data_IF_136293094094
#
_entry.id   IF_136293094094
#
_cell.length_a   1.000
_cell.length_b   1.000
_cell.length_c   1.000
_cell.angle_alpha   90.00
_cell.angle_beta   90.00
_cell.angle_gamma   90.00
#
_symmetry.space_group_name_H-M   'P 1'
#
loop_
_entity.id
_entity.type
_entity.pdbx_description
1 polymer ?
#
# COMPACT_ATOMS: atom_id res chain seq x y z
N UNK A 1 0.20 30.12 62.96
CA UNK A 1 0.82 29.40 62.25
C UNK A 1 0.56 28.15 62.12
N UNK A 2 -0.34 27.31 63.01
CA UNK A 2 -0.49 25.60 62.71
C UNK A 2 -1.33 25.18 60.78
N UNK A 3 -2.06 26.17 60.76
CA UNK A 3 -2.93 25.93 59.56
C UNK A 3 -2.43 25.81 58.50
N UNK A 4 -1.30 26.91 57.94
CA UNK A 4 -0.76 27.10 56.82
C UNK A 4 -0.21 25.58 56.43
N UNK A 5 0.44 24.95 57.93
CA UNK A 5 1.21 23.70 57.54
C UNK A 5 0.51 22.38 57.27
N UNK A 6 -0.92 22.66 57.45
CA UNK A 6 -1.74 21.37 56.93
C UNK A 6 -2.20 21.57 55.73
N UNK A 7 -2.48 22.72 55.60
CA UNK A 7 -3.00 23.65 53.45
C UNK A 7 -1.61 22.85 53.06
N UNK A 8 -0.58 23.24 53.44
CA UNK A 8 0.74 22.64 52.63
C UNK A 8 1.04 21.00 52.54
N UNK A 9 0.67 20.56 53.27
CA UNK A 9 0.97 18.94 53.23
C UNK A 9 -0.32 18.07 52.57
N UNK A 10 -1.29 19.17 52.31
CA UNK A 10 -3.06 18.49 51.53
C UNK A 10 -2.33 19.07 50.16
N UNK A 11 -2.04 20.06 50.14
CA UNK A 11 -1.48 20.16 48.40
C UNK A 11 -0.28 19.34 48.02
N UNK A 12 0.17 19.35 48.71
CA UNK A 12 1.69 18.40 48.39
C UNK A 12 1.09 17.02 47.95
N UNK A 13 0.40 16.36 49.23
CA UNK A 13 -0.38 15.31 48.38
C UNK A 13 -1.26 15.32 47.36
N UNK A 14 -2.29 16.14 46.86
CA UNK A 14 -2.90 15.72 46.30
C UNK A 14 -1.67 16.52 45.00
N UNK A 15 -0.55 17.22 44.59
CA UNK A 15 0.58 17.30 43.30
C UNK A 15 1.02 15.69 43.04
N UNK A 16 1.19 14.99 44.33
CA UNK A 16 1.76 13.49 44.25
C UNK A 16 0.80 12.91 44.03
N UNK A 17 -0.59 12.52 44.59
CA UNK A 17 -1.73 11.60 43.76
C UNK A 17 -1.84 12.36 42.28
N UNK A 18 -1.87 13.36 41.88
CA UNK A 18 -2.03 14.04 40.45
C UNK A 18 -1.14 13.50 39.63
N UNK A 19 0.46 13.44 39.93
CA UNK A 19 1.55 13.25 39.32
C UNK A 19 1.21 11.56 39.27
N UNK A 20 1.18 10.76 40.30
CA UNK A 20 0.82 9.20 40.14
C UNK A 20 -0.26 8.95 38.74
N UNK A 21 -1.43 9.78 39.19
CA UNK A 21 -2.67 9.33 38.01
C UNK A 21 -2.20 9.57 36.91
N UNK A 22 -1.49 11.01 36.52
CA UNK A 22 -0.68 11.32 35.19
C UNK A 22 -0.10 9.99 34.62
N UNK A 23 0.86 8.97 35.49
CA UNK A 23 1.52 8.31 35.03
C UNK A 23 0.97 6.83 34.73
N UNK A 24 -0.50 7.20 35.59
CA UNK A 24 -1.24 5.68 34.93
C UNK A 24 -2.16 6.35 33.37
N UNK A 25 -2.12 6.97 32.99
CA UNK A 25 -3.07 7.54 31.43
C UNK A 25 -1.93 5.87 30.59
N UNK A 26 -2.88 5.05 30.25
CA UNK A 26 -2.07 3.90 29.72
C UNK A 26 -1.76 4.73 28.35
N UNK A 27 -0.26 4.14 28.28
CA UNK A 27 0.28 4.99 26.52
C UNK A 27 -0.41 3.94 24.94
N UNK A 28 -1.18 3.17 25.97
CA UNK A 28 -1.15 2.39 24.84
C UNK A 28 -2.03 3.28 23.67
N UNK A 29 -1.57 3.16 22.30
CA UNK A 29 -1.62 3.55 20.96
C UNK A 29 -2.91 3.30 20.52
N UNK A 30 -3.98 4.16 20.00
CA UNK A 30 -5.01 3.33 18.83
C UNK A 30 -4.80 3.66 18.08
N UNK A 31 -4.56 2.95 16.60
CA UNK A 31 -4.14 3.02 15.49
C UNK A 31 -5.31 3.04 14.23
N UNK A 32 -5.62 3.55 13.57
CA UNK A 32 -6.33 3.90 12.31
C UNK A 32 -5.89 2.83 11.41
N UNK A 33 -5.87 1.69 11.12
CA UNK A 33 -5.47 0.77 9.96
C UNK A 33 -6.92 0.50 9.13
N UNK A 34 -6.87 0.29 8.17
CA UNK A 34 -7.89 -0.44 6.84
C UNK A 34 -8.41 -2.30 7.74
N UNK A 35 -6.75 -2.94 7.86
CA UNK A 35 -6.91 -3.93 8.74
C UNK A 35 -7.66 -4.00 9.85
N UNK A 36 -8.10 -3.22 10.37
CA UNK A 36 -8.69 -2.84 12.15
C UNK A 36 -7.85 -2.69 13.22
N UNK A 37 -8.28 -2.95 14.23
CA UNK A 37 -7.61 -2.55 15.45
C UNK A 37 -6.25 -2.81 15.90
N UNK A 38 -5.95 -4.08 15.53
CA UNK A 38 -4.89 -5.21 15.45
C UNK A 38 -3.54 -4.71 15.01
N UNK A 39 -4.04 -4.42 13.85
CA UNK A 39 -2.85 -3.80 13.10
C UNK A 39 -2.17 -2.87 13.51
N UNK A 40 -0.98 -2.15 13.27
CA UNK A 40 -0.47 -0.76 13.70
C UNK A 40 -0.16 -0.01 12.53
N UNK A 41 0.47 -0.56 11.31
CA UNK A 41 0.97 0.35 9.97
C UNK A 41 2.00 -0.40 10.29
N UNK A 42 2.63 -0.08 8.85
CA UNK A 42 4.10 -0.12 8.55
C UNK A 42 4.75 1.29 8.95
N UNK A 43 4.53 2.47 9.06
CA UNK A 43 4.87 3.40 9.77
C UNK A 43 4.97 3.40 11.35
N UNK A 44 4.22 2.60 11.70
CA UNK A 44 4.42 2.59 13.57
C UNK A 44 5.67 2.08 13.72
N UNK A 45 6.19 0.73 12.76
CA UNK A 45 7.32 -0.02 12.91
C UNK A 45 8.56 0.76 13.12
N UNK A 46 8.70 1.92 12.25
CA UNK A 46 9.60 3.23 12.03
C UNK A 46 9.99 3.70 13.36
N UNK A 47 9.02 3.52 14.37
CA UNK A 47 9.80 4.62 15.56
C UNK A 47 10.54 3.97 16.37
N UNK A 48 10.94 2.04 16.13
CA UNK A 48 12.00 1.39 16.94
C UNK A 48 12.66 0.88 16.25
N UNK A 49 12.50 0.58 14.61
CA UNK A 49 12.87 -0.33 13.84
C UNK A 49 13.82 0.62 12.17
N UNK A 50 13.81 2.02 12.53
CA UNK A 50 14.14 2.89 11.19
C UNK A 50 14.86 2.44 10.48
N UNK A 51 16.23 1.53 10.96
CA UNK A 51 17.05 1.34 9.78
C UNK A 51 16.32 0.09 8.57
N UNK A 52 15.68 -0.83 9.28
CA UNK A 52 14.91 -1.64 8.67
C UNK A 52 14.19 -1.54 8.07
N UNK A 53 13.22 -0.32 8.73
CA UNK A 53 12.42 0.11 8.17
C UNK A 53 12.53 1.08 7.06
N UNK A 54 13.47 1.63 6.32
CA UNK A 54 13.98 2.46 5.79
C UNK A 54 14.89 1.23 5.00
N UNK A 55 15.25 0.59 4.59
CA UNK A 55 15.58 -1.10 4.06
C UNK A 55 14.61 -1.31 3.45
N UNK A 56 13.28 -1.48 3.85
CA UNK A 56 12.28 -1.76 3.53
C UNK A 56 11.31 -1.35 2.38
N UNK A 57 11.28 0.10 2.75
CA UNK A 57 11.06 0.95 1.67
C UNK A 57 11.50 0.54 0.16
N UNK A 58 12.80 0.33 0.06
CA UNK A 58 13.55 -0.17 -1.04
C UNK A 58 13.21 -1.42 -1.39
N UNK A 59 12.93 -2.18 -0.86
CA UNK A 59 12.18 -3.49 -0.89
C UNK A 59 11.52 -3.70 -2.57
N UNK A 60 11.42 -5.41 -3.06
CA UNK A 60 10.64 -5.03 -3.94
C UNK A 60 9.19 -5.74 -3.65
N UNK A 61 9.09 -6.26 -2.66
CA UNK A 61 7.99 -6.57 -1.83
C UNK A 61 6.89 -5.19 -1.27
N UNK A 62 7.51 -4.01 -0.39
CA UNK A 62 7.65 -2.21 -0.35
C UNK A 62 6.96 -1.54 -1.26
N UNK A 63 7.48 -2.11 -2.74
CA UNK A 63 7.20 -1.45 -3.53
C UNK A 63 6.63 -2.20 -4.47
N UNK A 64 5.70 -3.15 -4.44
CA UNK A 64 5.08 -4.08 -5.48
C UNK A 64 3.69 -3.74 -5.87
N UNK A 65 3.26 -2.75 -4.87
CA UNK A 65 1.89 -1.75 -5.25
C UNK A 65 2.52 -0.57 -4.78
N UNK A 66 2.17 0.99 -5.47
CA UNK A 66 1.77 2.08 -4.92
C UNK A 66 0.59 2.58 -5.57
N UNK A 67 0.96 3.68 -4.87
CA UNK A 67 -0.24 4.98 -5.54
C UNK A 67 0.52 5.55 -6.67
N UNK A 68 -0.12 5.79 -8.05
CA UNK A 68 0.63 5.96 -8.91
C UNK A 68 1.26 7.92 -9.22
N UNK A 69 2.39 8.19 -9.05
CA UNK A 69 2.94 9.35 -8.72
C UNK A 69 3.83 9.78 -10.18
N UNK A 70 4.22 10.94 -10.32
CA UNK A 70 5.42 11.04 -10.90
C UNK A 70 6.82 10.75 -10.47
N UNK A 71 6.60 10.42 -9.26
CA UNK A 71 8.04 10.31 -8.51
C UNK A 71 8.12 8.46 -8.52
N UNK A 72 7.76 7.34 -8.55
CA UNK A 72 7.37 6.24 -8.52
C UNK A 72 6.88 5.45 -10.32
N UNK A 73 6.72 6.25 -11.49
CA UNK A 73 7.12 5.71 -12.32
C UNK A 73 8.49 6.62 -13.36
N UNK A 74 8.76 5.14 -13.71
CA UNK A 74 9.58 4.79 -14.54
C UNK A 74 9.77 5.20 -15.90
N UNK A 75 8.24 5.04 -16.89
CA UNK A 75 8.27 5.05 -18.27
C UNK A 75 8.94 6.81 -18.42
N UNK A 76 9.56 6.35 -19.33
CA UNK A 76 9.53 7.99 -20.36
C UNK A 76 8.21 8.29 -21.10
N UNK A 77 7.96 9.80 -20.26
CA UNK A 77 7.14 10.01 -21.12
C UNK A 77 7.36 11.92 -22.00
N UNK A 78 8.58 11.70 -22.18
CA UNK A 78 9.25 12.35 -23.29
C UNK A 78 8.62 12.46 -24.67
N UNK A 79 7.98 13.19 -25.47
CA UNK A 79 7.52 13.04 -26.97
C UNK A 79 8.55 12.18 -28.17
N UNK A 80 7.94 11.50 -28.70
CA UNK A 80 8.74 10.58 -29.56
C UNK A 80 9.41 9.03 -28.64
N UNK A 81 8.93 8.90 -27.56
CA UNK A 81 9.52 8.05 -26.28
C UNK A 81 8.39 7.37 -25.49
N UNK A 82 7.21 8.25 -26.11
CA UNK A 82 5.86 8.03 -24.68
C UNK A 82 5.26 7.04 -25.31
N UNK A 83 5.48 6.20 -26.23
CA UNK A 83 4.20 5.96 -27.60
C UNK A 83 4.43 4.06 -27.45
N UNK A 84 3.32 3.68 -27.55
CA UNK A 84 3.36 2.47 -28.22
C UNK A 84 2.38 2.18 -29.92
N UNK A 85 2.72 1.80 -30.69
CA UNK A 85 2.16 1.77 -31.81
C UNK A 85 1.52 0.45 -32.05
N UNK A 86 0.29 0.46 -32.27
CA UNK A 86 -0.42 -1.18 -32.60
C UNK A 86 -0.70 -1.46 -33.96
N UNK A 87 -0.71 -0.79 -35.06
CA UNK A 87 -1.01 -0.92 -36.10
C UNK A 87 -0.98 1.01 -36.87
N UNK A 88 -0.75 1.48 -38.14
CA UNK A 88 -0.46 2.14 -38.92
C UNK A 88 -1.75 3.39 -38.24
N UNK A 89 -2.93 3.14 -37.78
CA UNK A 89 -4.06 3.77 -37.34
C UNK A 89 -4.25 4.02 -35.64
N UNK A 90 -3.45 3.05 -34.89
CA UNK A 90 -4.11 2.90 -33.71
C UNK A 90 -2.37 2.90 -32.84
N UNK A 91 -2.52 3.96 -31.83
CA UNK A 91 -1.31 3.89 -30.50
C UNK A 91 -1.85 4.54 -29.45
N UNK A 92 -1.07 4.02 -28.84
CA UNK A 92 -1.01 4.49 -26.82
C UNK A 92 -0.10 5.42 -27.13
N UNK A 93 -0.48 6.60 -26.18
CA UNK A 93 0.22 7.47 -25.56
C UNK A 93 0.35 7.64 -24.57
N UNK A 94 1.67 7.78 -23.65
CA UNK A 94 1.78 8.31 -22.75
C UNK A 94 1.85 9.76 -22.00
N UNK A 95 0.90 10.21 -21.53
CA UNK A 95 0.70 11.68 -21.68
C UNK A 95 0.84 12.11 -20.18
N UNK A 96 1.32 13.61 -19.76
CA UNK A 96 1.12 14.16 -18.48
C UNK A 96 0.54 15.07 -18.90
N UNK A 97 -0.71 15.06 -17.82
CA UNK A 97 -1.60 16.42 -17.65
C UNK A 97 -1.65 17.00 -16.52
N UNK A 98 -2.34 17.89 -16.47
CA UNK A 98 -2.83 18.77 -15.02
C UNK A 98 -3.12 17.67 -14.11
N UNK A 99 -4.10 16.84 -14.24
CA UNK A 99 -4.55 15.94 -13.37
C UNK A 99 -3.76 14.83 -13.31
N UNK A 100 -2.46 14.34 -13.68
CA UNK A 100 -1.83 13.56 -13.63
C UNK A 100 -1.61 12.81 -14.35
N UNK A 101 -1.42 10.94 -14.74
CA UNK A 101 -0.25 10.75 -15.93
C UNK A 101 -1.27 9.94 -16.31
N UNK A 102 -1.92 9.64 -17.85
CA UNK A 102 -2.29 8.77 -18.97
C UNK A 102 -1.80 8.06 -19.39
N UNK A 103 -2.23 7.16 -20.07
CA UNK A 103 -2.23 6.38 -21.09
C UNK A 103 -3.81 6.60 -22.18
N UNK A 104 -3.19 7.90 -22.91
CA UNK A 104 -4.60 7.82 -24.28
C UNK A 104 -4.61 7.07 -25.63
N UNK A 105 -5.45 6.81 -25.81
CA UNK A 105 -5.61 5.97 -26.78
C UNK A 105 -6.03 6.62 -28.15
N UNK A 106 -5.16 6.87 -29.48
CA UNK A 106 -5.47 7.74 -30.91
C UNK A 106 -5.78 6.96 -31.60
N UNK A 107 -6.89 6.88 -32.82
CA UNK A 107 -7.03 6.06 -33.61
C UNK A 107 -7.07 7.27 -34.92
N UNK A 108 -6.38 6.95 -36.19
CA UNK A 108 -6.18 8.33 -36.86
C UNK A 108 -5.90 9.48 -36.33
N UNK A 109 -4.83 9.44 -35.46
CA UNK A 109 -4.76 10.71 -34.95
C UNK A 109 -5.71 11.34 -34.31
N UNK A 110 -6.87 10.53 -33.78
CA UNK A 110 -7.97 11.20 -32.97
C UNK A 110 -7.59 10.75 -31.68
N UNK A 111 -8.08 11.45 -30.40
CA UNK A 111 -8.12 10.44 -29.15
C UNK A 111 -9.13 10.17 -28.99
N UNK A 112 -9.44 8.71 -28.66
CA UNK A 112 -10.21 8.12 -28.73
C UNK A 112 -11.01 7.81 -26.92
N UNK A 113 -10.07 7.31 -26.69
CA UNK A 113 -10.02 7.08 -25.30
C UNK A 113 -9.01 7.19 -24.28
N UNK A 114 -9.22 7.62 -22.77
CA UNK A 114 -8.59 7.74 -21.66
C UNK A 114 -8.51 7.49 -20.77
N UNK A 115 -7.42 6.98 -20.15
CA UNK A 115 -7.29 6.34 -19.06
C UNK A 115 -5.96 6.82 -17.76
N UNK A 116 -6.61 6.78 -16.84
CA UNK A 116 -5.41 7.78 -15.61
C UNK A 116 -4.19 6.25 -15.04
N UNK A 117 -3.25 6.73 -14.79
CA UNK A 117 -2.64 5.71 -13.93
C UNK A 117 -2.87 6.00 -12.26
N UNK A 118 -3.51 5.33 -11.51
CA UNK A 118 -4.15 5.11 -10.57
C UNK A 118 -3.13 4.35 -9.42
N UNK A 119 -3.26 3.25 -10.05
CA UNK A 119 -2.17 2.34 -9.12
C UNK A 119 -0.67 1.91 -10.14
N UNK A 120 0.09 1.71 -8.98
CA UNK A 120 1.48 1.28 -10.09
C UNK A 120 1.40 -0.45 -9.60
N UNK A 121 1.14 -1.78 -10.44
CA UNK A 121 2.30 -3.04 -9.82
C UNK A 121 3.95 -3.05 -10.56
N UNK A 122 4.37 -3.48 -9.20
CA UNK A 122 5.97 -3.24 -9.86
C UNK A 122 6.68 -2.69 -9.74
N UNK A 123 7.99 -2.64 -9.69
CA UNK A 123 8.84 -1.25 -9.23
C UNK A 123 10.34 -1.66 -9.84
N UNK A 124 10.95 -3.17 -10.31
CA UNK A 124 12.26 -3.17 -10.74
C UNK A 124 12.47 -3.47 -11.90
N UNK A 125 11.81 -4.71 -12.58
CA UNK A 125 12.35 -4.81 -14.05
C UNK A 125 10.90 -4.32 -14.58
N UNK A 126 9.59 -4.68 -14.67
CA UNK A 126 8.94 -3.77 -14.83
C UNK A 126 7.69 -3.30 -14.30
N UNK A 127 6.74 -2.23 -15.10
CA UNK A 127 5.44 -1.66 -14.14
C UNK A 127 4.80 -1.36 -15.22
N UNK A 128 3.45 -1.99 -14.49
CA UNK A 128 2.51 -2.42 -15.33
C UNK A 128 1.44 -1.23 -14.39
N UNK A 129 0.14 -0.34 -14.53
CA UNK A 129 -0.51 0.32 -14.04
C UNK A 129 -2.23 -0.01 -14.62
N UNK A 130 -2.93 0.13 -13.15
CA UNK A 130 -4.04 -0.11 -13.54
C UNK A 130 -5.12 1.47 -12.96
N UNK A 131 -5.86 1.65 -13.18
CA UNK A 131 -7.18 2.57 -13.21
C UNK A 131 -8.37 2.71 -11.97
N UNK A 132 -9.09 3.50 -12.02
CA UNK A 132 -10.21 3.01 -11.18
C UNK A 132 -11.03 3.08 -12.10
N UNK A 133 -12.22 2.69 -12.21
CA UNK A 133 -13.88 2.89 -12.61
C UNK A 133 -14.86 2.47 -11.65
N UNK A 134 -15.70 3.59 -11.00
CA UNK A 134 -15.95 3.34 -9.85
C UNK A 134 -14.88 2.51 -8.88
N UNK A 135 -15.76 1.25 -8.67
CA UNK A 135 -15.32 0.30 -7.53
C UNK A 135 -14.57 -0.72 -7.96
N UNK A 136 -14.43 -0.72 -9.22
CA UNK A 136 -13.62 -1.62 -9.92
C UNK A 136 -12.39 -0.93 -10.29
N UNK A 137 -11.22 -1.68 -10.74
CA UNK A 137 -9.95 -1.78 -10.87
C UNK A 137 -9.71 -2.51 -12.09
N UNK A 138 -9.18 -1.55 -13.92
CA UNK A 138 -8.90 -2.67 -14.85
C UNK A 138 -7.21 -2.32 -14.80
N UNK A 139 -6.76 -2.80 -15.39
CA UNK A 139 -5.51 -2.96 -15.95
C UNK A 139 -5.27 -1.80 -17.13
N UNK A 140 -3.96 -1.36 -17.23
CA UNK A 140 -3.79 -0.17 -18.61
C UNK A 140 -2.94 -1.70 -19.71
N UNK A 141 -3.24 -0.79 -20.35
CA UNK A 141 -2.65 -1.93 -22.16
C UNK A 141 -1.40 -2.18 -21.89
N UNK A 142 -0.49 -0.87 -21.58
CA UNK A 142 0.74 -0.68 -22.00
C UNK A 142 1.83 -0.59 -20.66
N UNK A 143 2.75 -1.38 -20.82
CA UNK A 143 3.57 -1.51 -19.73
C UNK A 143 4.66 -0.72 -19.74
N UNK A 144 5.39 -0.61 -18.84
CA UNK A 144 7.31 -0.07 -18.81
C UNK A 144 7.86 -1.46 -18.86
N UNK A 145 8.83 -1.64 -19.55
CA UNK A 145 10.25 -2.30 -19.19
C UNK A 145 11.49 -1.83 -18.61
N UNK A 146 11.89 -1.78 -17.57
CA UNK A 146 13.30 -1.63 -17.25
C UNK A 146 14.29 -1.65 -18.28
N UNK A 147 14.51 -3.60 -18.37
CA UNK A 147 15.16 -3.95 -19.18
C UNK A 147 15.65 -3.53 -20.11
N UNK A 148 14.83 -2.98 -21.09
CA UNK A 148 14.62 -2.47 -22.61
C UNK A 148 14.80 -1.20 -22.55
N UNK A 149 13.94 -0.18 -21.07
CA UNK A 149 13.65 0.97 -21.43
C UNK A 149 13.31 0.79 -22.22
N UNK A 150 11.81 0.84 -22.31
CA UNK A 150 10.70 0.94 -23.50
C UNK A 150 9.25 0.25 -23.11
N UNK A 151 8.39 1.17 -23.73
CA UNK A 151 6.65 0.51 -23.35
C UNK A 151 6.26 -0.67 -24.20
N UNK A 152 5.68 -1.53 -24.21
CA UNK A 152 5.29 -2.48 -24.90
C UNK A 152 4.15 -2.71 -23.75
N UNK A 153 3.65 -3.75 -24.83
CA UNK A 153 2.06 -4.77 -24.46
C UNK A 153 2.47 -4.90 -22.88
N UNK A 154 1.40 -4.93 -22.05
CA UNK A 154 1.28 -5.46 -20.76
C UNK A 154 1.02 -6.71 -20.39
N UNK A 155 1.83 -7.81 -19.63
CA UNK A 155 1.37 -9.19 -19.82
C UNK A 155 0.34 -10.00 -20.12
N UNK A 156 -0.14 -10.53 -20.82
CA UNK A 156 -1.07 -11.20 -21.32
C UNK A 156 -2.16 -10.28 -22.75
N UNK A 157 -1.29 -9.16 -22.65
CA UNK A 157 -2.31 -8.36 -23.38
C UNK A 157 -1.85 -8.68 -24.77
N UNK A 158 -2.63 -8.51 -26.32
CA UNK A 158 -2.84 -8.43 -27.63
C UNK A 158 -2.24 -7.65 -27.95
N UNK A 159 -0.99 -7.80 -29.04
CA UNK A 159 -0.76 -6.76 -29.21
C UNK A 159 -0.60 -6.11 -30.56
N UNK A 160 -1.82 -6.34 -30.92
CA UNK A 160 -3.16 -6.36 -32.33
C UNK A 160 -3.86 -5.28 -32.12
N UNK A 161 -4.08 -5.21 -30.85
CA UNK A 161 -5.02 -4.02 -30.42
C UNK A 161 -5.15 -3.97 -28.91
N UNK A 162 -5.27 -2.64 -28.06
CA UNK A 162 -5.03 -2.09 -27.03
C UNK A 162 -6.82 -2.49 -26.52
N UNK A 163 -6.62 -2.87 -25.40
CA UNK A 163 -7.68 -3.34 -24.48
C UNK A 163 -7.67 -2.92 -22.85
N UNK A 164 -8.79 -1.90 -22.54
CA UNK A 164 -8.57 -0.97 -21.47
C UNK A 164 -9.71 -2.15 -20.58
N UNK A 165 -10.41 -3.13 -20.73
CA UNK A 165 -11.19 -3.61 -19.67
C UNK A 165 -11.06 -4.81 -19.37
N UNK A 166 -9.61 -5.25 -19.29
CA UNK A 166 -9.00 -6.08 -18.54
C UNK A 166 -9.28 -6.15 -17.13
N UNK A 167 -10.47 -6.49 -16.54
CA UNK A 167 -10.48 -6.71 -14.77
C UNK A 167 -9.41 -7.05 -13.66
N UNK A 168 -9.28 -6.48 -12.61
CA UNK A 168 -7.92 -6.75 -11.71
C UNK A 168 -8.86 -6.76 -10.76
N UNK A 169 -8.80 -7.90 -10.47
CA UNK A 169 -10.02 -8.37 -8.91
C UNK A 169 -8.59 -8.52 -7.92
N UNK A 170 -9.48 -8.61 -6.69
CA UNK A 170 -8.66 -9.18 -5.50
C UNK A 170 -7.90 -10.27 -5.54
N UNK A 171 -7.78 -11.27 -6.19
CA UNK A 171 -6.89 -12.34 -6.36
C UNK A 171 -5.51 -11.60 -6.58
N UNK A 172 -5.21 -10.69 -7.34
CA UNK A 172 -4.19 -10.11 -8.09
C UNK A 172 -3.82 -9.63 -6.92
N UNK A 173 -4.44 -8.55 -5.97
CA UNK A 173 -3.68 -7.59 -4.90
C UNK A 173 -3.42 -8.71 -3.93
N UNK A 174 -3.84 -9.85 -3.75
CA UNK A 174 -3.18 -10.74 -2.21
C UNK A 174 -1.94 -11.02 -2.70
N UNK A 175 -1.56 -10.91 -3.77
CA UNK A 175 0.61 -11.23 -4.33
C UNK A 175 1.07 -9.88 -4.12
N UNK A 176 0.09 -8.49 -4.53
CA UNK A 176 0.97 -7.09 -4.94
C UNK A 176 0.27 -6.45 -3.44
N UNK A 177 -0.36 -6.48 -2.68
CA UNK A 177 -0.85 -5.42 -1.64
C UNK A 177 -0.61 -6.34 -0.36
N UNK A 178 -0.72 -5.69 0.85
CA UNK A 178 -0.70 -5.96 2.22
C UNK A 178 -2.31 -6.51 2.31
N UNK A 179 -3.16 -5.63 1.83
CA UNK A 179 -4.82 -5.38 1.98
C UNK A 179 -5.51 -5.15 0.71
N UNK A 180 -6.88 -5.79 0.69
CA UNK A 180 -7.75 -4.95 -0.09
C UNK A 180 -9.17 -5.65 0.17
N UNK A 181 -10.40 -5.28 0.54
CA UNK A 181 -11.58 -5.48 0.62
C UNK A 181 -12.26 -5.37 -0.45
N UNK A 182 -12.80 -6.55 -0.60
CA UNK A 182 -13.81 -7.19 -1.92
C UNK A 182 -15.09 -7.52 -1.21
N UNK A 183 -16.09 -7.38 -2.38
CA UNK A 183 -17.28 -7.53 -1.83
C UNK A 183 -17.88 -8.11 -3.15
N UNK A 184 -18.77 -9.21 -3.27
CA UNK A 184 -19.26 -10.44 -4.14
C UNK A 184 -20.85 -10.00 -4.13
N UNK A 185 -21.46 -8.54 -4.96
CA UNK A 185 -22.39 -8.22 -5.46
C UNK A 185 -23.84 -9.45 -6.66
N UNK A 186 -24.01 -10.74 -5.77
CA UNK A 186 -25.16 -11.80 -6.75
C UNK A 186 -26.01 -10.66 -7.56
N UNK A 187 -26.39 -10.83 -8.50
CA UNK A 187 -27.39 -10.06 -9.69
C UNK A 187 -27.79 -11.05 -10.47
N UNK A 188 -28.90 -10.93 -11.12
CA UNK A 188 -29.13 -11.50 -12.60
C UNK A 188 -28.10 -11.84 -13.20
N UNK A 189 -27.42 -11.31 -13.85
CA UNK A 189 -25.78 -11.18 -14.85
C UNK A 189 -24.95 -11.90 -14.05
N UNK A 190 -25.37 -12.17 -12.91
CA UNK A 190 -24.02 -13.50 -12.44
C UNK A 190 -23.32 -12.45 -11.10
N UNK A 191 -21.98 -12.95 -11.16
CA UNK A 191 -21.42 -12.48 -9.75
C UNK A 191 -20.40 -11.18 -9.87
N UNK A 192 -20.47 -10.13 -9.17
CA UNK A 192 -19.77 -9.03 -10.00
C UNK A 192 -18.72 -8.66 -8.18
N UNK A 193 -17.43 -8.87 -8.67
CA UNK A 193 -16.62 -8.15 -7.69
C UNK A 193 -16.52 -7.10 -7.78
N UNK A 194 -16.60 -6.47 -6.93
CA UNK A 194 -16.19 -4.72 -6.51
C UNK A 194 -15.21 -4.50 -5.25
N UNK A 195 -14.36 -3.88 -5.58
CA UNK A 195 -12.90 -3.54 -4.49
C UNK A 195 -13.52 -1.98 -3.66
N UNK A 196 -13.14 -2.21 -2.43
CA UNK A 196 -13.25 -1.13 -1.28
C UNK A 196 -12.00 -0.22 -1.72
N UNK A 197 -11.87 0.85 -2.64
CA UNK A 197 -10.97 2.04 -2.35
C UNK A 197 -9.90 2.23 -1.35
N UNK A 198 -10.25 2.59 -0.14
CA UNK A 198 -10.22 3.14 0.90
C UNK A 198 -9.54 1.63 1.77
N UNK A 199 -9.80 0.63 1.58
CA UNK A 199 -9.11 -0.69 2.18
C UNK A 199 -7.97 -1.12 1.79
N UNK A 200 -7.70 -0.34 0.69
CA UNK A 200 -6.06 -0.81 -0.28
C UNK A 200 -5.21 -0.19 0.83
N UNK A 201 -4.10 -1.31 1.34
CA UNK A 201 -2.89 -1.05 2.01
C UNK A 201 -2.18 -1.70 0.72
N UNK A 202 -0.84 -0.16 0.06
CA UNK A 202 0.09 -0.91 -1.23
C UNK A 202 1.35 -1.26 -0.11
N UNK A 203 1.57 -2.19 -1.40
CA UNK A 203 3.12 -3.15 -1.18
C UNK A 203 3.15 -4.05 -0.12
N UNK A 204 3.80 -4.74 0.02
CA UNK A 204 3.80 -6.07 0.86
C UNK A 204 4.47 -5.32 1.98
N UNK A 205 3.93 -4.95 3.44
CA UNK A 205 4.22 -4.41 4.18
C UNK A 205 5.01 -5.05 5.54
N UNK A 206 5.38 -4.72 6.07
CA UNK A 206 5.89 -5.42 7.82
C UNK A 206 4.90 -6.94 8.53
N UNK A 207 3.65 -5.88 8.83
CA UNK A 207 2.81 -7.20 9.27
C UNK A 207 2.05 -7.88 7.73
N UNK A 208 2.23 -8.08 6.91
CA UNK A 208 1.83 -9.17 6.02
C UNK A 208 2.55 -10.74 6.23
N UNK A 209 3.83 -9.88 6.95
CA UNK A 209 4.92 -11.10 6.71
C UNK A 209 5.01 -11.72 8.80
N UNK A 210 4.92 -10.03 9.56
CA UNK A 210 5.09 -10.67 11.07
C UNK A 210 3.64 -10.77 11.63
N UNK A 211 2.32 -10.89 10.81
CA UNK A 211 1.31 -10.34 11.73
C UNK A 211 0.73 -9.25 12.48
N UNK A 212 -0.17 -9.10 13.08
CA UNK A 212 -0.77 -7.95 13.47
C UNK A 212 0.18 -6.90 14.70
N UNK A 213 0.57 -6.07 14.77
CA UNK A 213 1.50 -5.35 15.48
C UNK A 213 0.79 -4.78 16.56
N UNK A 214 -0.66 -4.14 16.63
CA UNK A 214 -0.69 -3.17 17.80
C UNK A 214 -0.36 -3.55 19.06
N UNK A 215 -0.54 -4.76 19.64
CA UNK A 215 -0.36 -5.45 20.69
C UNK A 215 1.09 -5.69 20.78
N UNK A 216 2.25 -5.30 19.64
CA UNK A 216 3.74 -5.33 19.93
C UNK A 216 4.26 -4.22 20.16
N UNK A 217 3.53 -2.99 19.55
CA UNK A 217 3.96 -1.70 19.92
C UNK A 217 3.71 -1.33 21.08
N UNK A 218 2.21 -1.63 21.68
CA UNK A 218 1.75 -0.76 22.52
C UNK A 218 2.75 -1.36 24.00
N UNK A 219 2.64 -2.80 23.48
CA UNK A 219 3.17 -3.31 24.83
C UNK A 219 5.04 -2.92 25.22
N UNK A 220 5.68 -2.08 24.06
CA UNK A 220 7.19 -2.16 24.00
C UNK A 220 6.82 -0.33 24.27
N UNK A 221 5.65 0.21 24.14
CA UNK A 221 5.97 1.32 24.40
C UNK A 221 5.11 1.63 25.76
N UNK A 222 4.93 0.71 26.61
CA UNK A 222 5.05 0.21 27.94
C UNK A 222 5.93 -0.25 28.86
N UNK A 223 6.84 -1.11 27.97
CA UNK A 223 7.94 -1.86 28.87
C UNK A 223 9.25 -1.55 27.51
N UNK A 224 9.57 -0.68 27.85
CA UNK A 224 10.84 0.22 27.33
C UNK A 224 11.95 -0.64 27.45
N UNK A 225 12.18 -0.81 28.73
CA UNK A 225 13.35 -1.86 28.86
C UNK A 225 13.59 -3.30 28.55
N UNK A 226 12.34 -3.90 27.96
CA UNK A 226 12.15 -5.54 27.45
C UNK A 226 12.38 -4.87 25.93
N UNK A 227 13.38 -5.88 25.81
CA UNK A 227 14.38 -6.14 24.42
C UNK A 227 14.47 -7.42 23.78
N UNK A 228 12.98 -8.47 24.31
CA UNK A 228 12.84 -9.63 23.94
C UNK A 228 11.11 -9.03 22.82
N UNK A 229 11.43 -9.70 21.74
CA UNK A 229 10.15 -9.15 21.10
C UNK A 229 8.87 -10.19 21.57
N UNK A 230 8.05 -9.00 21.68
CA UNK A 230 6.50 -10.24 22.08
C UNK A 230 5.62 -9.43 21.23
N UNK A 231 4.93 -10.60 21.08
CA UNK A 231 3.14 -10.29 20.28
C UNK A 231 3.31 -9.97 18.81
N UNK A 232 4.32 -10.65 18.17
CA UNK A 232 5.14 -10.84 16.95
C UNK A 232 5.80 -11.40 16.12
N UNK A 233 5.35 -12.20 15.00
CA UNK A 233 5.90 -13.47 14.66
C UNK A 233 7.26 -12.92 13.87
N UNK A 234 8.22 -14.31 14.28
CA UNK A 234 9.51 -13.88 14.03
C UNK A 234 9.89 -14.63 12.93
N UNK A 235 10.03 -14.33 12.12
CA UNK A 235 10.57 -15.39 10.86
C UNK A 235 11.66 -15.78 11.19
N UNK A 236 12.37 -16.27 11.56
CA UNK A 236 13.79 -16.76 11.85
C UNK A 236 12.99 -18.25 13.14
N UNK A 237 11.91 -18.08 13.59
CA UNK A 237 11.38 -19.61 14.27
C UNK A 237 10.80 -19.77 13.25
N UNK A 238 9.84 -19.88 12.16
CA UNK A 238 8.81 -20.03 11.07
C UNK A 238 9.93 -21.42 10.17
N UNK A 239 9.11 -22.07 9.78
CA UNK A 239 9.88 -23.48 9.09
C UNK A 239 9.51 -23.41 7.36
N UNK A 240 10.02 -23.22 6.85
CA UNK A 240 9.94 -23.43 5.24
C UNK A 240 8.56 -22.50 4.92
N UNK A 241 8.31 -23.90 5.14
CA UNK A 241 7.08 -24.03 4.69
C UNK A 241 5.70 -23.28 5.20
N UNK A 242 5.61 -23.17 6.57
CA UNK A 242 5.25 -21.35 7.67
C UNK A 242 5.68 -19.97 6.33
N UNK A 243 7.14 -19.68 6.24
CA UNK A 243 7.07 -18.70 5.62
C UNK A 243 6.55 -18.50 4.58
N UNK A 244 6.71 -20.03 3.69
CA UNK A 244 5.74 -19.93 1.86
C UNK A 244 4.69 -19.57 2.63
N UNK A 245 3.58 -20.44 3.36
CA UNK A 245 1.98 -20.31 3.53
C UNK A 245 1.93 -18.44 3.88
N UNK A 246 2.93 -18.05 4.53
CA UNK A 246 2.71 -16.02 4.58
C UNK A 246 2.61 -15.75 3.73
N UNK A 247 3.06 -16.03 2.26
CA UNK A 247 2.95 -15.07 1.21
C UNK A 247 1.66 -15.65 0.42
N UNK A 248 1.00 -16.84 1.10
CA UNK A 248 -0.13 -16.87 0.38
C UNK A 248 -1.51 -16.35 1.21
N UNK A 249 -0.97 -15.71 1.96
CA UNK A 249 -2.52 -14.89 2.87
C UNK A 249 -3.13 -14.06 2.33
#
# INVERSE_FOLDING_TARGET
>A
MQNNKRSVFIISILFISIFFLARCINKTQAFNDPRGKNYAGAESCRQCHQAIYDSALLSAHFTATTAASENNIRGDFTKGKNSFVYDEHTMIVMEKRDSGLYQVKYVDGKETEVHRFDITFGSRNAQTWLYWEADKTYELPVSYYSSVHSWATSPGFSSKKPDFRRFIGRDCFECHSSHIVSKLNASTAGIDEVLVRNSLVYGIDCERCHGAAANHVNFHLENPEEKTAKYIISNKTLTQQQQLDACAL
#
